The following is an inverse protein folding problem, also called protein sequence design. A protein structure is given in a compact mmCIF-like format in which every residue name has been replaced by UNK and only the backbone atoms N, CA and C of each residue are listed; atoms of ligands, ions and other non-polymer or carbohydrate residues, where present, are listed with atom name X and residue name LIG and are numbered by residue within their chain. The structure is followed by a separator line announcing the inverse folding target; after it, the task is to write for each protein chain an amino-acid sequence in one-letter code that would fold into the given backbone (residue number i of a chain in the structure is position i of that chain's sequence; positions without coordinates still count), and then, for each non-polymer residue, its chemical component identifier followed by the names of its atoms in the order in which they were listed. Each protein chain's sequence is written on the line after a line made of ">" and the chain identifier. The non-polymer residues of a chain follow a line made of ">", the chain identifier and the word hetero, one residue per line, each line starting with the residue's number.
data_IF_347544245399
#
_entry.id   IF_347544245399
#
_cell.length_a   1.000
_cell.length_b   1.000
_cell.length_c   1.000
_cell.angle_alpha   90.00
_cell.angle_beta   90.00
_cell.angle_gamma   90.00
#
_symmetry.space_group_name_H-M   'P 1'
#
loop_
_entity.id
_entity.type
_entity.pdbx_description
1 polymer ?
#
# COMPACT_ATOMS: atom_id res chain seq x y z
N UNK A 1 -3.73 -36.49 7.99
CA UNK A 1 -3.87 -35.03 8.27
C UNK A 1 -4.09 -33.61 7.32
N UNK A 2 -5.23 -34.22 6.52
CA UNK A 2 -5.23 -33.53 4.84
C UNK A 2 -5.26 -32.06 5.35
N UNK A 3 -3.76 -31.51 5.08
CA UNK A 3 -4.17 -29.79 4.74
C UNK A 3 -4.85 -29.25 3.34
N UNK A 4 -6.16 -28.81 3.55
CA UNK A 4 -7.01 -28.56 2.08
C UNK A 4 -5.89 -27.36 1.50
N UNK A 5 -5.68 -27.92 0.28
CA UNK A 5 -5.30 -26.66 -0.19
C UNK A 5 -6.64 -26.34 -0.53
N UNK A 6 -6.85 -24.98 -0.84
CA UNK A 6 -7.73 -23.91 -1.08
C UNK A 6 -7.17 -23.00 -2.20
N UNK A 7 -7.45 -23.17 -3.30
CA UNK A 7 -7.82 -22.57 -4.64
C UNK A 7 -7.55 -21.39 -3.82
N UNK A 8 -6.77 -19.93 -3.68
CA UNK A 8 -6.75 -18.19 -3.63
C UNK A 8 -7.95 -18.16 -4.92
N UNK A 9 -9.17 -17.69 -5.01
CA UNK A 9 -9.86 -17.62 -5.64
C UNK A 9 -9.47 -15.65 -6.19
N UNK A 10 -8.69 -15.27 -7.34
CA UNK A 10 -8.70 -14.43 -7.89
C UNK A 10 -9.76 -13.18 -8.09
N UNK A 11 -8.79 -12.24 -7.33
CA UNK A 11 -10.01 -11.44 -7.84
C UNK A 11 -10.22 -10.53 -8.77
N UNK A 12 -10.90 -10.60 -9.13
CA UNK A 12 -11.22 -9.60 -10.65
C UNK A 12 -11.56 -8.34 -10.42
N UNK A 13 -10.43 -7.32 -10.37
CA UNK A 13 -10.72 -6.15 -10.58
C UNK A 13 -11.32 -5.59 -11.53
N UNK A 14 -12.44 -4.91 -11.69
CA UNK A 14 -12.88 -4.13 -12.90
C UNK A 14 -12.76 -3.23 -12.92
N UNK A 15 -12.02 -3.02 -14.45
CA UNK A 15 -11.26 -1.57 -14.69
C UNK A 15 -12.53 -0.60 -15.03
N UNK A 16 -12.25 0.50 -14.59
CA UNK A 16 -13.64 1.74 -14.74
C UNK A 16 -12.52 2.19 -15.52
N UNK A 17 -12.59 2.60 -16.89
CA UNK A 17 -12.29 3.57 -17.98
C UNK A 17 -13.11 5.00 -17.57
N UNK A 18 -12.08 5.93 -17.09
CA UNK A 18 -13.08 7.66 -17.30
C UNK A 18 -11.78 8.01 -18.83
N UNK A 19 -12.53 8.10 -19.30
CA UNK A 19 -12.53 9.00 -20.49
C UNK A 19 -12.98 10.33 -19.77
N UNK A 20 -11.84 11.18 -19.74
CA UNK A 20 -11.84 12.80 -19.75
C UNK A 20 -11.07 13.15 -20.93
N UNK A 21 -11.48 13.67 -21.99
CA UNK A 21 -10.98 14.79 -22.48
C UNK A 21 -10.98 16.37 -22.44
N UNK A 22 -9.18 16.77 -22.02
CA UNK A 22 -9.46 18.20 -22.26
C UNK A 22 -8.27 18.58 -22.51
N UNK A 23 -8.25 18.93 -23.67
CA UNK A 23 -6.59 20.21 -25.02
C UNK A 23 -6.52 21.07 -24.07
N UNK A 24 -5.25 20.91 -22.75
CA UNK A 24 -5.09 22.21 -22.63
C UNK A 24 -3.24 22.47 -22.42
N UNK A 25 -3.02 22.69 -23.14
CA UNK A 25 -1.27 22.88 -23.72
C UNK A 25 -0.84 23.96 -22.12
N UNK A 26 -0.37 23.24 -21.08
CA UNK A 26 -0.12 23.47 -19.85
C UNK A 26 1.55 22.13 -19.61
N UNK A 27 2.13 22.81 -18.99
CA UNK A 27 3.53 21.60 -18.64
C UNK A 27 2.60 20.21 -17.18
N UNK A 28 2.58 19.38 -18.19
CA UNK A 28 1.97 18.27 -17.33
C UNK A 28 3.32 18.19 -15.66
N UNK A 29 2.38 18.93 -15.04
CA UNK A 29 3.09 18.01 -13.26
C UNK A 29 2.14 16.55 -13.68
N UNK A 30 3.64 16.06 -13.62
CA UNK A 30 2.77 13.84 -13.09
C UNK A 30 1.87 14.65 -11.75
N UNK A 31 0.50 13.79 -12.23
CA UNK A 31 -0.42 13.64 -11.42
C UNK A 31 0.21 13.07 -9.78
N UNK A 32 0.03 13.38 -8.57
CA UNK A 32 0.70 12.53 -8.18
C UNK A 32 -0.04 11.16 -7.68
N UNK A 33 0.41 9.96 -7.90
CA UNK A 33 -0.17 8.73 -7.50
C UNK A 33 -0.67 8.82 -6.16
N UNK A 34 -2.11 8.86 -6.87
CA UNK A 34 -3.23 8.59 -5.50
C UNK A 34 -3.06 7.24 -5.03
N UNK A 35 -2.93 7.36 -3.41
CA UNK A 35 -3.45 6.37 -2.43
C UNK A 35 -5.10 5.76 -2.62
N UNK A 36 -5.26 4.77 -3.19
CA UNK A 36 -6.53 4.06 -3.26
C UNK A 36 -6.92 3.25 -1.84
N UNK A 37 -8.16 3.22 -1.33
CA UNK A 37 -8.99 2.44 -0.29
C UNK A 37 -9.04 1.25 -0.90
N UNK A 38 -9.13 0.18 -0.97
CA UNK A 38 -10.18 -1.49 -0.84
C UNK A 38 -10.28 -2.11 0.27
N UNK A 39 -11.73 -2.67 0.56
CA UNK A 39 -12.16 -2.83 1.71
C UNK A 39 -13.37 -4.27 1.39
N UNK A 40 -13.45 -5.13 2.30
CA UNK A 40 -14.76 -6.19 2.16
C UNK A 40 -15.91 -5.92 1.74
N UNK A 41 -16.12 -4.64 2.03
CA UNK A 41 -17.89 -4.10 1.81
C UNK A 41 -17.82 -3.46 0.53
N UNK A 42 -16.66 -3.54 -0.66
CA UNK A 42 -16.72 -3.47 -2.16
C UNK A 42 -17.33 -4.55 -2.69
N UNK A 43 -16.66 -5.95 -2.04
CA UNK A 43 -16.68 -7.26 -2.50
C UNK A 43 -18.03 -8.05 -2.37
N UNK A 44 -19.03 -7.38 -2.14
CA UNK A 44 -20.24 -8.05 -1.78
C UNK A 44 -20.24 -9.22 -0.30
N UNK A 45 -19.83 -8.82 0.96
CA UNK A 45 -20.07 -9.96 1.85
C UNK A 45 -19.12 -10.18 2.61
N UNK A 46 -18.06 -9.43 2.69
CA UNK A 46 -17.13 -9.24 3.49
C UNK A 46 -17.27 -7.98 4.40
N UNK A 47 -16.41 -8.32 6.00
CA UNK A 47 -16.33 -6.89 6.60
C UNK A 47 -15.06 -6.49 6.50
N UNK A 48 -14.96 -5.06 7.24
CA UNK A 48 -13.63 -4.43 7.19
C UNK A 48 -13.49 -2.82 6.17
N UNK A 49 -13.40 -2.05 6.88
CA UNK A 49 -13.47 -0.30 6.22
C UNK A 49 -11.83 -0.33 6.25
N UNK A 50 -11.86 0.89 5.26
CA UNK A 50 -11.01 1.62 4.97
C UNK A 50 -11.62 3.28 4.61
N UNK A 51 -10.99 3.73 5.04
CA UNK A 51 -11.09 5.65 5.13
C UNK A 51 -9.56 6.35 4.72
N UNK A 52 -9.31 6.75 4.16
CA UNK A 52 -8.45 8.04 3.82
C UNK A 52 -9.08 8.91 4.64
N UNK A 53 -7.28 8.75 5.11
CA UNK A 53 -6.98 10.06 5.81
C UNK A 53 -5.77 10.58 5.42
N UNK A 54 -5.15 12.02 5.74
CA UNK A 54 -4.12 12.80 5.52
C UNK A 54 -2.64 11.67 6.11
N UNK A 55 -2.10 11.54 4.78
CA UNK A 55 -0.84 10.40 4.09
C UNK A 55 -0.83 9.12 4.63
N UNK A 56 -2.06 8.85 5.01
CA UNK A 56 -2.48 7.44 4.62
C UNK A 56 -4.11 6.70 4.84
N UNK A 57 -4.51 5.66 5.67
CA UNK A 57 -5.86 5.74 5.70
C UNK A 57 -5.76 5.19 7.40
N UNK A 58 -7.04 4.98 7.52
CA UNK A 58 -7.79 3.94 8.44
C UNK A 58 -8.23 3.14 8.28
N UNK A 59 -7.34 1.91 9.17
CA UNK A 59 -8.44 0.30 8.95
C UNK A 59 -8.91 -0.13 9.69
N UNK A 60 -10.14 -0.43 9.87
CA UNK A 60 -10.96 -1.50 10.47
C UNK A 60 -11.33 -2.92 10.23
N UNK A 61 -10.50 -4.01 10.63
CA UNK A 61 -10.90 -4.76 10.27
C UNK A 61 -11.26 -6.28 11.67
N UNK A 62 -11.98 -5.22 12.70
CA UNK A 62 -12.09 -5.83 13.74
C UNK A 62 -13.97 -6.21 13.64
N UNK A 63 -13.96 -7.48 13.32
CA UNK A 63 -15.40 -7.74 12.97
C UNK A 63 -16.46 -8.08 14.47
N UNK A 64 -17.52 -7.43 14.28
CA UNK A 64 -18.54 -7.87 14.95
C UNK A 64 -19.26 -9.29 14.75
N UNK A 65 -19.21 -9.75 13.86
CA UNK A 65 -20.13 -10.49 13.35
C UNK A 65 -19.20 -11.83 13.79
N UNK A 66 -19.87 -13.30 13.31
CA UNK A 66 -19.72 -14.90 13.92
C UNK A 66 -18.48 -15.01 13.22
N UNK A 67 -17.97 -14.59 12.09
CA UNK A 67 -16.89 -15.04 11.15
C UNK A 67 -15.67 -14.17 11.15
N UNK A 68 -14.80 -13.97 11.86
CA UNK A 68 -13.97 -13.35 11.80
C UNK A 68 -12.66 -13.33 11.43
N UNK A 69 -13.06 -14.12 10.02
CA UNK A 69 -11.89 -14.45 8.76
C UNK A 69 -12.56 -13.77 7.99
N UNK A 70 -13.38 -12.68 7.73
CA UNK A 70 -13.86 -12.48 6.77
C UNK A 70 -13.72 -11.28 6.16
N UNK A 71 -13.24 -10.49 7.58
CA UNK A 71 -12.81 -8.65 7.64
C UNK A 71 -11.63 -8.52 7.18
N UNK A 72 -11.31 -7.55 6.22
CA UNK A 72 -9.99 -6.96 5.50
C UNK A 72 -10.50 -5.44 4.87
N UNK A 73 -9.39 -4.93 4.98
CA UNK A 73 -9.42 -3.62 4.01
C UNK A 73 -7.68 -3.18 3.86
N UNK A 74 -7.27 -2.31 3.15
CA UNK A 74 -6.06 -2.06 2.78
C UNK A 74 -6.26 -0.58 2.26
N UNK A 75 -4.71 -0.40 1.69
CA UNK A 75 -4.32 0.24 0.47
C UNK A 75 -3.40 0.29 -0.41
N UNK A 76 -3.50 0.91 -1.93
CA UNK A 76 -2.45 0.41 -3.13
C UNK A 76 -2.71 1.62 -3.67
N UNK A 77 -1.34 2.13 -4.11
CA UNK A 77 -1.74 3.35 -5.26
C UNK A 77 -1.91 2.64 -6.46
N UNK A 78 -2.77 3.57 -7.25
CA UNK A 78 -3.49 3.80 -8.43
C UNK A 78 -2.92 3.46 -9.90
N UNK A 79 -1.37 3.45 -9.92
CA UNK A 79 -0.64 3.75 -10.77
C UNK A 79 1.01 2.72 -9.70
N UNK A 80 0.95 1.25 -10.25
CA UNK A 80 2.26 1.15 -10.08
C UNK A 80 3.66 1.18 -10.65
N UNK A 81 4.76 2.02 -10.00
CA UNK A 81 5.65 2.45 -11.01
C UNK A 81 6.85 1.19 -11.24
N UNK A 82 6.41 -0.07 -10.25
CA UNK A 82 7.15 -1.12 -10.20
C UNK A 82 6.84 -2.14 -11.20
N UNK A 83 5.64 -2.10 -11.57
CA UNK A 83 5.07 -3.50 -12.71
C UNK A 83 5.58 -3.52 -13.73
N UNK A 84 6.17 -5.09 -13.49
CA UNK A 84 7.38 -5.68 -14.48
C UNK A 84 8.72 -5.18 -13.99
N UNK A 85 9.16 -4.67 -13.07
CA UNK A 85 10.49 -4.06 -12.76
C UNK A 85 10.74 -5.84 -12.29
N UNK A 86 12.35 -5.90 -12.37
CA UNK A 86 13.25 -6.90 -11.77
C UNK A 86 13.15 -6.61 -9.95
N UNK A 87 12.62 -7.58 -9.24
CA UNK A 87 12.97 -7.33 -7.83
C UNK A 87 14.01 -6.93 -7.22
N UNK A 88 15.12 -6.97 -7.81
CA UNK A 88 16.46 -6.23 -7.31
C UNK A 88 16.32 -4.96 -7.57
N UNK A 89 15.58 -4.22 -8.22
CA UNK A 89 15.53 -2.94 -8.76
C UNK A 89 14.56 -2.17 -7.54
N UNK A 90 13.47 -2.87 -7.11
CA UNK A 90 12.70 -2.53 -6.14
C UNK A 90 13.21 -1.80 -4.78
N UNK A 91 12.75 -0.43 -4.73
CA UNK A 91 13.37 0.26 -3.36
C UNK A 91 12.25 1.30 -2.89
N UNK A 92 12.26 1.52 -1.53
CA UNK A 92 11.26 2.18 -0.75
C UNK A 92 9.77 1.15 -0.29
N UNK A 93 9.80 -0.11 0.23
CA UNK A 93 8.83 -0.88 0.75
C UNK A 93 9.05 -0.44 1.80
N UNK A 94 7.93 0.16 2.33
CA UNK A 94 7.71 1.02 4.12
C UNK A 94 6.20 1.02 4.37
N UNK A 95 5.66 0.94 5.22
CA UNK A 95 4.87 1.68 5.94
C UNK A 95 4.62 1.86 7.62
N UNK A 96 4.05 2.78 8.10
CA UNK A 96 4.16 3.33 9.51
C UNK A 96 2.74 2.52 9.67
N UNK A 97 2.38 2.11 11.24
CA UNK A 97 1.09 1.79 11.92
C UNK A 97 0.87 2.31 12.91
N UNK A 98 -0.06 2.64 13.47
CA UNK A 98 -0.81 2.97 14.72
C UNK A 98 -1.75 2.36 14.79
N UNK A 99 -2.33 1.98 16.47
CA UNK A 99 -3.08 1.43 16.62
C UNK A 99 -4.34 2.49 17.67
N UNK A 100 -5.50 2.01 17.12
CA UNK A 100 -6.42 3.10 17.65
C UNK A 100 -6.82 2.36 19.20
N UNK A 101 -6.39 1.19 19.56
CA UNK A 101 -6.74 0.75 21.00
C UNK A 101 -5.57 0.12 21.93
N UNK A 102 -5.31 -0.42 23.01
CA UNK A 102 -4.83 -0.95 23.55
C UNK A 102 -5.02 -2.92 23.08
N UNK A 103 -5.99 -3.25 22.84
CA UNK A 103 -6.22 -4.51 22.09
C UNK A 103 -5.50 -4.97 20.52
N UNK A 104 -4.90 -6.44 20.65
CA UNK A 104 -4.41 -6.83 19.79
C UNK A 104 -4.16 -6.18 18.51
N UNK A 105 -3.44 -5.33 17.98
CA UNK A 105 -3.17 -4.64 17.05
C UNK A 105 -1.99 -5.45 15.66
N UNK A 106 -1.50 -6.23 16.16
CA UNK A 106 -0.87 -7.03 14.73
C UNK A 106 -0.67 -8.48 15.75
N UNK A 107 -1.28 -8.88 14.59
CA UNK A 107 -1.87 -10.62 14.89
C UNK A 107 -1.81 -11.17 13.39
N UNK A 108 -1.63 -12.57 13.20
CA UNK A 108 -1.67 -13.37 12.16
C UNK A 108 -0.76 -12.79 10.83
N UNK A 109 0.28 -11.59 11.01
CA UNK A 109 0.72 -11.49 9.74
C UNK A 109 -0.11 -10.41 9.63
N UNK A 110 -0.84 -9.48 10.31
CA UNK A 110 -1.22 -8.28 9.39
C UNK A 110 -0.64 -7.12 10.70
N UNK A 111 -1.21 -6.04 10.37
CA UNK A 111 -0.81 -5.56 8.72
C UNK A 111 0.66 -6.33 8.07
N UNK A 112 0.48 -5.80 7.09
CA UNK A 112 1.22 -6.41 5.86
C UNK A 112 1.57 -5.74 4.90
N UNK A 113 2.60 -5.81 4.05
CA UNK A 113 3.00 -5.15 2.72
C UNK A 113 2.67 -6.87 2.04
N UNK A 114 1.80 -6.84 1.01
CA UNK A 114 1.72 -7.61 -0.12
C UNK A 114 2.13 -7.14 -1.36
N UNK A 115 3.30 -7.75 -2.08
CA UNK A 115 3.93 -7.57 -2.78
C UNK A 115 3.93 -8.48 -4.38
N UNK A 116 3.03 -8.24 -5.23
CA UNK A 116 3.18 -9.31 -6.63
C UNK A 116 4.15 -9.87 -7.14
N UNK A 117 4.30 -11.06 -7.16
CA UNK A 117 5.82 -11.33 -7.72
C UNK A 117 5.39 -12.23 -8.76
N UNK A 118 6.71 -12.51 -10.40
CA UNK A 118 6.18 -13.13 -11.24
C UNK A 118 7.47 -13.63 -11.27
N UNK A 119 7.15 -15.17 -10.63
CA UNK A 119 8.46 -15.83 -10.84
C UNK A 119 8.69 -16.87 -12.57
N UNK A 120 8.05 -16.37 -12.94
CA UNK A 120 8.45 -17.57 -14.59
C UNK A 120 8.31 -15.94 -15.73
N UNK A 121 8.72 -14.63 -15.62
CA UNK A 121 8.99 -14.05 -16.40
C UNK A 121 7.72 -13.95 -17.69
N UNK A 122 6.56 -14.17 -17.22
CA UNK A 122 5.46 -14.26 -18.32
C UNK A 122 4.93 -12.79 -18.30
N UNK A 123 4.88 -12.29 -17.11
CA UNK A 123 4.21 -11.04 -16.79
C UNK A 123 2.80 -11.38 -15.77
N UNK A 124 2.33 -12.05 -15.80
CA UNK A 124 1.61 -12.67 -14.77
C UNK A 124 2.19 -12.79 -13.15
N UNK A 125 1.15 -12.47 -12.27
CA UNK A 125 1.15 -12.91 -10.94
C UNK A 125 1.02 -14.04 -10.38
N UNK A 126 1.92 -14.67 -10.16
CA UNK A 126 2.14 -16.15 -9.75
C UNK A 126 1.71 -16.45 -7.91
N UNK A 127 2.76 -15.46 -7.14
CA UNK A 127 1.88 -15.38 -5.64
C UNK A 127 2.37 -13.78 -5.47
N UNK A 128 2.31 -13.59 -4.06
CA UNK A 128 3.06 -12.47 -3.24
C UNK A 128 4.04 -12.65 -2.50
N UNK A 129 4.90 -11.49 -1.74
CA UNK A 129 6.13 -11.77 -1.31
C UNK A 129 5.17 -10.98 -0.31
N UNK A 130 5.43 -11.42 0.85
CA UNK A 130 4.51 -10.53 2.56
C UNK A 130 5.78 -10.15 3.33
N UNK A 131 5.87 -8.78 3.86
CA UNK A 131 6.72 -8.24 4.74
C UNK A 131 5.99 -7.34 5.86
N UNK A 132 5.54 -8.40 7.03
CA UNK A 132 4.25 -8.17 7.95
C UNK A 132 5.08 -7.36 9.25
N UNK A 133 3.97 -7.23 10.16
CA UNK A 133 4.57 -6.35 11.29
C UNK A 133 4.75 -7.42 12.51
N UNK A 134 4.60 -8.76 12.21
CA UNK A 134 4.77 -9.71 12.94
C UNK A 134 6.10 -9.98 13.03
N UNK A 135 6.20 -10.52 11.68
CA UNK A 135 7.95 -11.36 11.49
C UNK A 135 8.96 -9.91 11.50
N UNK A 136 8.28 -8.37 11.48
CA UNK A 136 8.62 -7.22 11.73
C UNK A 136 9.45 -7.95 13.20
N UNK A 137 8.77 -8.25 14.18
CA UNK A 137 9.07 -8.23 15.71
C UNK A 137 8.04 -7.38 16.42
N UNK A 138 7.49 -6.95 15.98
CA UNK A 138 6.68 -5.91 16.17
C UNK A 138 5.08 -6.17 16.84
N UNK A 139 5.06 -7.59 17.58
CA UNK A 139 3.92 -8.70 17.81
C UNK A 139 3.51 -7.90 18.78
N UNK A 140 4.04 -6.84 20.27
CA UNK A 140 3.33 -6.38 20.87
C UNK A 140 2.91 -4.92 20.87
N UNK A 141 3.71 -4.06 19.75
CA UNK A 141 3.76 -3.05 19.94
C UNK A 141 2.30 -2.37 19.33
N UNK A 142 2.01 -1.13 19.87
CA UNK A 142 1.01 -0.46 19.30
C UNK A 142 1.22 0.50 18.26
N UNK A 143 2.04 0.93 18.17
CA UNK A 143 2.58 1.67 16.66
C UNK A 143 4.13 1.20 16.54
N UNK A 144 4.84 0.98 14.76
CA UNK A 144 6.00 0.45 14.20
C UNK A 144 5.93 0.56 13.02
N UNK A 145 6.77 0.76 12.19
CA UNK A 145 7.69 0.78 10.90
C UNK A 145 7.78 -0.72 10.42
N UNK A 146 7.15 -1.05 9.17
CA UNK A 146 7.58 -2.15 8.71
C UNK A 146 8.29 -1.76 7.34
N UNK A 147 9.61 -2.54 6.87
CA UNK A 147 10.10 -1.97 5.89
C UNK A 147 10.85 -3.13 5.25
N UNK A 148 11.27 -2.83 4.10
CA UNK A 148 11.87 -4.05 3.40
C UNK A 148 13.21 -4.60 4.21
N UNK A 149 13.92 -4.26 5.40
CA UNK A 149 14.69 -4.32 6.35
C UNK A 149 13.76 -5.97 7.34
N UNK A 150 12.80 -5.84 6.97
CA UNK A 150 12.10 -6.96 7.62
C UNK A 150 12.03 -8.31 6.93
N UNK A 151 11.67 -9.29 7.78
CA UNK A 151 11.60 -10.87 7.03
C UNK A 151 10.70 -10.45 6.06
N UNK A 152 10.83 -11.65 4.83
CA UNK A 152 9.67 -11.48 3.58
C UNK A 152 9.40 -12.81 4.28
N UNK A 153 8.38 -13.02 3.99
CA UNK A 153 7.65 -14.48 3.82
C UNK A 153 7.26 -14.99 2.08
N UNK A 154 7.65 -15.57 1.85
CA UNK A 154 7.19 -16.18 0.07
C UNK A 154 7.40 -17.69 0.07
N UNK A 155 6.66 -18.31 -0.46
CA UNK A 155 6.43 -19.32 -0.55
C UNK A 155 6.41 -20.50 0.28
N UNK A 156 6.10 -20.17 1.53
CA UNK A 156 6.29 -21.05 2.55
C UNK A 156 7.82 -20.95 3.17
N UNK A 157 8.84 -20.10 2.48
CA UNK A 157 10.00 -19.71 3.46
C UNK A 157 9.99 -18.37 3.76
N UNK A 158 10.94 -18.00 5.04
CA UNK A 158 11.19 -17.02 5.44
C UNK A 158 12.16 -16.32 5.49
N UNK A 159 12.79 -15.19 4.24
CA UNK A 159 13.62 -14.80 4.22
C UNK A 159 14.24 -13.67 5.15
N UNK A 160 15.31 -13.31 5.37
CA UNK A 160 16.32 -12.84 6.69
C UNK A 160 14.91 -10.96 6.13
N UNK A 161 15.36 -10.78 5.06
CA UNK A 161 14.84 -9.30 4.21
C UNK A 161 14.70 -9.28 3.19
N UNK A 162 14.51 -8.41 2.30
CA UNK A 162 13.79 -7.67 0.84
C UNK A 162 15.62 -8.46 0.30
N UNK A 163 16.92 -7.86 0.92
CA UNK A 163 17.81 -8.54 -0.18
C UNK A 163 17.90 -9.76 0.17
N UNK A 164 17.77 -10.56 1.04
CA UNK A 164 17.71 -11.65 0.97
C UNK A 164 17.19 -12.70 0.04
N UNK A 165 15.79 -12.33 -0.03
CA UNK A 165 15.05 -12.66 -1.16
C UNK A 165 15.34 -12.43 -2.36
N UNK A 166 15.97 -11.54 -2.77
CA UNK A 166 16.66 -11.00 -3.91
C UNK A 166 17.48 -11.77 -4.40
N UNK A 167 18.57 -12.08 -3.67
CA UNK A 167 19.93 -12.91 -3.82
C UNK A 167 18.96 -14.09 -4.25
N UNK A 168 18.18 -14.79 -3.47
CA UNK A 168 17.61 -15.76 -4.15
C UNK A 168 17.04 -16.23 -5.57
N UNK A 169 16.15 -15.16 -5.59
CA UNK A 169 15.65 -15.38 -6.68
C UNK A 169 15.59 -13.99 -7.33
N UNK A 170 17.40 -13.73 -7.87
CA UNK A 170 17.64 -12.81 -8.94
C UNK A 170 17.11 -12.17 -10.03
N UNK A 171 16.26 -13.61 -10.93
CA UNK A 171 15.35 -13.63 -11.95
C UNK A 171 13.97 -13.44 -11.68
N UNK A 172 13.59 -12.88 -10.73
CA UNK A 172 11.86 -12.91 -10.81
C UNK A 172 12.05 -11.14 -10.83
N UNK A 173 10.45 -11.05 -11.16
CA UNK A 173 9.88 -9.99 -11.25
C UNK A 173 8.63 -9.29 -10.50
N UNK A 174 8.28 -7.81 -10.43
CA UNK A 174 6.92 -7.88 -10.40
C UNK A 174 6.01 -7.89 -11.27
N UNK A 175 4.93 -8.35 -10.67
CA UNK A 175 3.84 -9.01 -11.95
C UNK A 175 3.28 -7.21 -12.34
N UNK A 176 3.32 -8.22 -14.08
CA UNK A 176 2.79 -6.61 -14.61
C UNK A 176 1.33 -6.85 -15.40
N UNK A 177 0.82 -7.58 -14.83
CA UNK A 177 -0.83 -7.82 -14.55
C UNK A 177 -1.61 -6.99 -14.18
N UNK A 178 -2.84 -7.11 -14.05
CA UNK A 178 -3.71 -5.72 -13.22
C UNK A 178 -3.25 -5.99 -11.73
N UNK A 179 -2.52 -6.76 -11.39
CA UNK A 179 -1.92 -6.84 -9.80
C UNK A 179 -1.20 -5.77 -9.31
N UNK A 180 -0.99 -5.28 -8.44
CA UNK A 180 -0.52 -4.21 -7.39
C UNK A 180 0.39 -4.73 -6.29
N UNK A 181 1.10 -3.95 -5.77
CA UNK A 181 1.50 -4.09 -4.42
C UNK A 181 0.33 -3.07 -3.58
N UNK A 182 0.23 -3.45 -2.32
CA UNK A 182 -0.35 -3.29 -1.59
C UNK A 182 -0.33 -3.40 0.22
N UNK A 183 -1.08 -2.28 0.68
CA UNK A 183 -1.10 -3.04 2.38
C UNK A 183 -2.32 -3.13 3.06
N UNK A 184 -2.72 -4.05 3.63
CA UNK A 184 -3.31 -4.94 3.97
C UNK A 184 -3.94 -5.23 5.48
N UNK A 185 -4.69 -5.03 5.89
CA UNK A 185 -5.03 -5.65 7.37
C UNK A 185 -6.39 -6.99 7.02
N UNK A 186 -5.84 -8.14 7.02
CA UNK A 186 -6.95 -9.14 6.60
C UNK A 186 -6.81 -9.95 8.49
N UNK A 187 -6.78 -9.67 9.13
CA UNK A 187 -6.89 -9.95 10.76
C UNK A 187 -7.37 -8.95 11.43
N UNK A 188 -8.12 -9.02 12.71
CA UNK A 188 -8.46 -8.22 13.47
C UNK A 188 -7.25 -6.94 13.78
N UNK A 189 -7.75 -6.01 13.31
CA UNK A 189 -6.51 -4.92 13.38
C UNK A 189 -7.95 -3.38 12.99
N UNK A 190 -7.47 -2.64 14.22
CA UNK A 190 -8.25 -1.24 14.13
C UNK A 190 -7.02 -0.03 14.48
N UNK A 191 -6.98 0.50 13.66
CA UNK A 191 -5.91 1.84 13.24
C UNK A 191 -5.66 2.63 12.48
N UNK A 192 -4.14 3.16 12.11
CA UNK A 192 -3.72 3.86 10.48
C UNK A 192 -2.67 3.60 10.17
N UNK A 193 -2.66 3.18 8.73
CA UNK A 193 -1.20 3.09 8.13
C UNK A 193 -0.97 4.69 7.52
N UNK A 194 0.42 4.78 7.64
CA UNK A 194 0.47 5.83 6.79
C UNK A 194 1.89 6.31 6.37
N UNK A 195 2.77 7.29 5.67
CA UNK A 195 3.98 6.96 4.99
C UNK A 195 4.01 5.89 3.98
N UNK A 196 3.13 5.27 3.52
CA UNK A 196 3.10 4.07 2.44
C UNK A 196 3.86 4.14 1.91
N UNK A 197 5.43 3.01 1.62
CA UNK A 197 5.72 3.04 -0.07
C UNK A 197 6.01 1.89 -0.67
N UNK A 198 5.34 1.57 -1.60
CA UNK A 198 5.17 0.25 -2.28
C UNK A 198 5.68 0.44 -3.53
N UNK A 199 7.46 0.79 -3.18
CA UNK A 199 8.72 0.78 -4.44
C UNK A 199 8.23 2.42 -5.62
N UNK A 200 7.18 2.96 -5.12
CA UNK A 200 7.48 4.51 -6.18
C UNK A 200 8.08 5.41 -5.10
N UNK A 201 8.94 5.73 -4.34
CA UNK A 201 9.23 6.63 -4.00
C UNK A 201 8.06 6.93 -2.40
N UNK A 202 8.84 7.87 -1.37
CA UNK A 202 7.76 8.23 -0.37
C UNK A 202 6.73 9.01 -1.62
N UNK A 203 6.03 8.48 -0.68
CA UNK A 203 4.61 8.88 -0.97
C UNK A 203 4.42 10.61 -0.79
N UNK A 204 3.84 11.51 -1.77
CA UNK A 204 3.75 12.87 -1.61
C UNK A 204 3.43 13.26 -0.20
N UNK A 205 4.19 13.94 0.58
CA UNK A 205 3.91 14.77 1.44
C UNK A 205 2.50 15.25 1.59
N UNK A 206 1.85 15.59 2.57
CA UNK A 206 0.87 16.38 2.57
C UNK A 206 1.32 17.61 3.02
N UNK A 207 1.95 19.08 2.25
CA UNK A 207 2.14 20.52 2.63
C UNK A 207 1.35 21.16 3.93
N UNK A 208 2.54 21.20 4.71
CA UNK A 208 2.12 21.93 5.75
C UNK A 208 2.58 22.95 6.53
N UNK A 209 3.79 23.71 5.73
CA UNK A 209 4.38 24.58 5.93
C UNK A 209 4.83 25.39 4.16
N UNK A 210 4.64 26.80 4.33
CA UNK A 210 4.97 27.15 2.72
C UNK A 210 6.05 27.07 2.31
N UNK A 211 7.16 26.74 3.28
CA UNK A 211 8.55 26.52 2.93
C UNK A 211 9.04 25.46 1.91
N UNK A 212 8.21 24.13 2.44
CA UNK A 212 8.06 22.86 1.82
C UNK A 212 7.40 23.03 0.03
N UNK A 213 6.85 24.37 0.07
CA UNK A 213 6.21 24.70 -1.40
C UNK A 213 7.25 25.30 -2.02
N UNK A 214 8.26 25.39 -1.35
CA UNK A 214 9.83 26.77 -2.67
C UNK A 214 10.16 25.54 -3.00
N UNK A 215 11.00 26.15 -4.11
CA UNK A 215 12.10 25.60 -4.49
C UNK A 215 11.75 24.67 -5.74
N UNK A 216 10.43 24.37 -6.27
CA UNK A 216 10.38 23.28 -6.61
C UNK A 216 9.26 21.93 -5.31
N UNK A 217 9.47 22.31 -4.18
CA UNK A 217 8.95 20.92 -3.45
C UNK A 217 7.66 21.01 -3.32
N UNK A 218 6.33 22.34 -4.24
CA UNK A 218 4.96 21.53 -4.58
C UNK A 218 5.12 20.31 -5.43
N UNK A 219 5.63 20.35 -6.24
CA UNK A 219 5.74 19.38 -6.86
C UNK A 219 5.23 17.84 -6.15
N UNK A 220 6.46 17.78 -5.24
CA UNK A 220 6.37 16.60 -4.32
C UNK A 220 5.39 16.58 -3.11
N UNK A 221 4.72 17.46 -3.35
CA UNK A 221 3.45 17.43 -2.18
C UNK A 221 2.07 17.33 -2.84
N UNK A 222 1.13 16.94 -1.99
CA UNK A 222 0.02 16.72 -2.19
C UNK A 222 -0.90 17.80 -1.01
N UNK A 223 -2.57 17.51 -1.76
CA UNK A 223 -3.07 17.75 -0.24
C UNK A 223 -3.45 17.14 0.68
N UNK A 224 -4.48 17.10 1.48
CA UNK A 224 -5.13 16.29 2.95
C UNK A 224 -5.88 15.44 1.86
N UNK A 225 -6.79 15.50 0.52
CA UNK A 225 -7.15 14.92 -0.02
C UNK A 225 -6.40 13.90 -1.27
N UNK A 226 -5.32 13.96 -1.43
CA UNK A 226 -3.95 13.68 -1.63
C UNK A 226 -3.85 13.94 -3.67
N UNK A 227 -4.68 14.99 -3.51
CA UNK A 227 -4.70 15.77 -4.99
C UNK A 227 -3.01 16.68 -4.62
N UNK A 228 -2.77 16.58 -5.88
CA UNK A 228 -1.87 17.47 -6.35
C UNK A 228 -1.43 18.90 -6.23
N UNK A 229 -0.39 19.97 -6.44
CA UNK A 229 -0.91 21.20 -6.30
C UNK A 229 -0.33 21.88 -8.05
N UNK A 230 -1.18 22.61 -8.53
CA UNK A 230 -0.88 23.36 -10.08
C UNK A 230 0.32 23.36 -9.81
N UNK A 231 0.76 24.48 -9.07
CA UNK A 231 2.20 25.17 -9.21
C UNK A 231 2.52 25.74 -7.78
N UNK A 232 3.61 26.31 -7.05
CA UNK A 232 3.96 26.97 -6.17
C UNK A 232 2.75 27.60 -5.56
N UNK A 233 2.21 28.48 -6.06
CA UNK A 233 1.25 29.15 -5.45
C UNK A 233 0.21 28.90 -5.02
N UNK A 234 -0.48 27.82 -5.50
CA UNK A 234 -1.41 26.79 -5.48
C UNK A 234 -1.33 26.07 -3.99
N UNK A 235 0.27 25.45 -4.03
CA UNK A 235 0.40 24.94 -2.57
C UNK A 235 0.37 25.82 -1.39
N UNK A 236 1.09 26.94 -1.59
CA UNK A 236 0.79 27.79 -0.79
C UNK A 236 0.04 28.82 -0.45
N UNK A 237 -1.36 28.48 -1.11
CA UNK A 237 -2.73 29.05 -1.17
C UNK A 237 -3.05 27.54 0.15
N UNK A 238 -2.85 26.51 -0.42
CA UNK A 238 -3.62 25.20 0.33
C UNK A 238 -2.81 25.83 2.12
N UNK A 239 -1.67 26.04 2.08
CA UNK A 239 -1.27 26.09 3.00
C UNK A 239 -1.91 27.08 4.30
N UNK A 240 -1.75 27.99 3.52
CA UNK A 240 -2.81 29.43 4.46
C UNK A 240 -4.16 29.01 4.53
N UNK A 241 -4.95 28.20 3.40
CA UNK A 241 -6.42 28.26 3.69
C UNK A 241 -7.04 26.87 3.95
N UNK A 242 -6.14 26.17 3.76
CA UNK A 242 -6.61 24.79 3.68
C UNK A 242 -7.67 23.93 2.67
N UNK A 243 -7.59 25.12 1.50
CA UNK A 243 -8.42 24.82 -0.16
C UNK A 243 -7.79 25.26 -0.75
#
# INVERSE_FOLDING_TARGET
>A
MNLLKRPLRLLSIFAFVFSASLLGSGGTAAAANPLLCFDGTTDGGFNGHCTLVAGGATLDTVDNDTNPNNAYAGVYYADSNISGDQIGTVTGLSFTYSCAATTNCVTGGSPRMSIPIDTNMDGTTESYAFIDANNCGLTAAQSGTVTQSCPVFFGGTLYANWAAFVTTHSDYRIGNDDSVAFVIADQPFRGTVTNVQLGQGAAASVATKKDECKKGGWADLTRADGTSFKNQGDCIQYVNTGK
#
